data_IF_168797743402
#
_entry.id   IF_168797743402
#
_cell.length_a   1.000
_cell.length_b   1.000
_cell.length_c   1.000
_cell.angle_alpha   90.00
_cell.angle_beta   90.00
_cell.angle_gamma   90.00
#
_symmetry.space_group_name_H-M   'P 1'
#
loop_
_entity.id
_entity.type
_entity.pdbx_description
1 polymer ?
#
# COMPACT_ATOMS: atom_id res chain seq x y z
N UNK A 1 -3.78 11.12 21.98
CA UNK A 1 -3.83 10.56 20.62
C UNK A 1 -5.08 11.02 20.21
N UNK A 2 -5.13 11.20 19.22
CA UNK A 2 -6.31 11.70 17.97
C UNK A 2 -7.04 9.93 17.77
N UNK A 3 -8.09 9.96 18.55
CA UNK A 3 -8.58 8.42 17.60
C UNK A 3 -9.17 8.60 16.73
N UNK A 4 -8.35 8.13 15.70
CA UNK A 4 -8.88 8.09 14.42
C UNK A 4 -9.96 7.10 14.51
N UNK A 5 -10.69 7.12 13.23
CA UNK A 5 -12.21 6.22 13.50
C UNK A 5 -11.75 5.39 12.63
N UNK A 6 -11.90 4.42 12.65
CA UNK A 6 -11.23 2.62 12.02
C UNK A 6 -11.92 2.72 10.74
N UNK A 7 -10.96 2.78 9.97
CA UNK A 7 -11.37 3.34 8.50
C UNK A 7 -12.14 3.02 7.84
N UNK A 8 -13.48 3.38 7.65
CA UNK A 8 -14.20 2.97 6.93
C UNK A 8 -14.08 3.41 5.40
N UNK A 9 -14.07 2.71 4.41
CA UNK A 9 -13.42 2.72 2.78
C UNK A 9 -14.83 3.49 2.55
N UNK A 10 -15.16 4.76 2.10
CA UNK A 10 -16.06 6.11 1.78
C UNK A 10 -16.33 5.34 0.59
N UNK A 11 -15.70 4.68 -0.58
CA UNK A 11 -15.78 4.43 -1.84
C UNK A 11 -14.73 5.34 -2.40
N UNK A 12 -14.44 6.15 -2.32
CA UNK A 12 -13.47 6.71 -2.89
C UNK A 12 -11.92 6.33 -3.45
N UNK A 13 -12.01 5.81 -4.60
CA UNK A 13 -10.96 5.67 -5.43
C UNK A 13 -9.96 6.59 -5.37
N UNK A 14 -8.79 6.54 -4.63
CA UNK A 14 -7.87 7.81 -5.34
C UNK A 14 -6.98 7.49 -6.37
N UNK A 15 -6.68 8.00 -7.13
CA UNK A 15 -5.50 7.33 -8.38
C UNK A 15 -4.13 7.88 -7.56
N UNK A 16 -3.25 6.69 -8.10
CA UNK A 16 -1.62 7.37 -7.54
C UNK A 16 -1.03 8.29 -7.26
N UNK A 17 -0.91 8.50 -6.58
CA UNK A 17 -0.16 10.78 -6.80
C UNK A 17 1.20 10.64 -7.61
N UNK A 18 1.59 9.05 -8.07
CA UNK A 18 2.90 9.38 -8.66
C UNK A 18 2.65 8.97 -10.41
N UNK A 19 2.07 7.82 -10.93
CA UNK A 19 1.28 7.80 -11.55
C UNK A 19 0.25 7.73 -12.31
N UNK A 20 -1.05 8.18 -11.52
CA UNK A 20 -2.30 8.77 -11.75
C UNK A 20 -2.98 7.62 -11.94
N UNK A 21 -2.63 6.39 -11.70
CA UNK A 21 -3.06 4.77 -12.01
C UNK A 21 -3.93 4.60 -10.72
N UNK A 22 -5.41 4.32 -11.16
CA UNK A 22 -6.15 3.50 -10.02
C UNK A 22 -5.86 2.51 -9.69
N UNK A 23 -5.46 1.81 -8.52
CA UNK A 23 -5.25 1.04 -7.65
C UNK A 23 -6.36 -0.41 -7.64
N UNK A 24 -6.26 -1.18 -7.81
CA UNK A 24 -7.53 -1.87 -8.00
C UNK A 24 -7.80 -2.65 -6.63
N UNK A 25 -6.43 -2.94 -5.46
CA UNK A 25 -6.15 -2.67 -4.34
C UNK A 25 -5.38 -1.90 -3.19
N UNK A 26 -6.03 -2.60 -1.98
CA UNK A 26 -5.52 -1.18 -0.97
C UNK A 26 -4.43 -1.93 -0.14
N UNK A 27 -3.64 -1.53 0.05
CA UNK A 27 -2.19 -1.94 0.75
C UNK A 27 -1.76 -1.06 1.78
N UNK A 28 -1.24 -1.38 3.10
CA UNK A 28 -0.85 -0.67 4.16
C UNK A 28 0.82 -1.25 4.15
N UNK A 29 1.31 -0.15 4.73
CA UNK A 29 3.19 -0.38 5.28
C UNK A 29 2.90 -0.11 6.57
N UNK A 30 4.15 -0.40 7.09
CA UNK A 30 4.78 -0.10 8.66
C UNK A 30 4.99 1.53 8.81
N UNK A 31 4.54 2.24 9.23
CA UNK A 31 4.50 3.86 9.58
C UNK A 31 6.14 4.66 9.76
N UNK A 32 6.94 3.53 10.22
CA UNK A 32 8.37 3.74 9.62
C UNK A 32 8.60 3.88 8.28
N UNK A 33 8.38 2.82 7.77
CA UNK A 33 9.19 2.79 6.02
C UNK A 33 8.23 3.76 5.28
N UNK A 34 7.06 4.06 5.63
CA UNK A 34 6.54 4.97 4.89
C UNK A 34 6.56 6.35 5.05
N UNK A 35 7.13 6.90 5.98
CA UNK A 35 7.79 8.18 6.10
C UNK A 35 9.12 8.45 5.55
N UNK A 36 9.83 6.96 5.76
CA UNK A 36 11.07 7.31 4.85
C UNK A 36 11.20 7.22 3.52
N UNK A 37 10.08 6.23 3.01
CA UNK A 37 10.33 5.83 1.55
C UNK A 37 9.51 6.95 0.32
N UNK A 38 7.93 7.68 1.08
CA UNK A 38 7.08 8.10 0.57
C UNK A 38 7.64 9.87 0.52
N UNK A 39 8.05 10.61 -0.81
CA UNK A 39 7.82 11.83 -0.85
C UNK A 39 6.71 12.81 0.16
N UNK A 40 7.90 13.83 0.49
CA UNK A 40 6.75 14.56 1.34
C UNK A 40 5.68 15.24 1.09
N UNK A 41 5.66 15.65 -0.55
CA UNK A 41 4.36 15.95 -0.89
C UNK A 41 3.07 14.90 -1.34
N UNK A 42 3.78 13.98 -1.06
CA UNK A 42 2.80 12.25 -1.10
C UNK A 42 2.45 12.02 -0.21
N UNK A 43 2.99 12.26 1.14
CA UNK A 43 2.89 11.26 2.43
C UNK A 43 1.30 11.38 2.78
N UNK A 44 0.27 12.53 2.53
CA UNK A 44 -0.49 12.87 2.54
C UNK A 44 -1.80 11.88 1.52
N UNK A 45 -1.15 11.65 0.21
CA UNK A 45 -1.61 11.12 -0.63
C UNK A 45 -1.97 9.30 -1.24
N UNK A 46 -2.63 8.89 -1.46
CA UNK A 46 -2.02 7.82 -2.15
C UNK A 46 -0.98 7.71 -3.16
N UNK A 47 -0.14 6.31 -3.14
CA UNK A 47 0.91 5.47 -3.67
C UNK A 47 0.22 4.18 -3.83
N UNK A 48 0.49 3.79 -5.14
CA UNK A 48 -0.03 2.60 -5.78
C UNK A 48 1.16 1.57 -5.18
N UNK A 49 1.22 0.34 -4.49
CA UNK A 49 2.17 -0.23 -4.53
C UNK A 49 3.51 -0.48 -5.42
N UNK A 50 3.04 -1.17 -6.86
CA UNK A 50 4.27 -0.51 -8.05
C UNK A 50 5.48 0.70 -7.62
N UNK A 51 4.78 1.51 -7.34
CA UNK A 51 5.66 2.98 -7.69
C UNK A 51 6.18 2.91 -6.37
N UNK A 52 5.42 2.63 -5.22
CA UNK A 52 5.94 2.18 -3.68
C UNK A 52 7.29 1.25 -3.52
N UNK A 53 6.83 -0.12 -4.05
CA UNK A 53 8.21 -0.80 -4.22
C UNK A 53 9.15 -0.03 -4.82
N UNK A 54 8.97 0.87 -6.07
CA UNK A 54 10.58 1.16 -6.51
C UNK A 54 11.24 2.34 -5.92
N UNK A 55 10.42 3.00 -4.73
CA UNK A 55 11.05 4.16 -4.13
C UNK A 55 11.58 3.12 -2.90
N UNK A 56 10.86 2.37 -2.56
CA UNK A 56 11.46 1.13 -1.61
C UNK A 56 12.98 0.68 -1.98
N UNK A 57 12.65 -0.14 -3.26
CA UNK A 57 13.90 -0.19 -3.58
C UNK A 57 14.88 0.59 -4.04
N UNK A 58 14.63 1.68 -4.39
CA UNK A 58 15.77 2.91 -4.20
C UNK A 58 16.21 3.29 -2.96
N UNK A 59 15.51 3.47 -1.67
CA UNK A 59 16.05 3.85 0.02
C UNK A 59 16.56 2.41 0.02
N UNK A 60 17.19 1.26 -0.36
CA UNK A 60 17.55 0.20 0.12
C UNK A 60 16.66 -0.68 1.35
N UNK A 61 15.02 -0.27 1.10
CA UNK A 61 14.19 -1.46 2.03
C UNK A 61 13.93 -2.63 1.07
N UNK A 62 13.48 -3.50 1.13
CA UNK A 62 13.31 -4.52 -0.29
C UNK A 62 12.50 -5.35 0.61
N UNK A 63 11.90 -5.97 1.77
CA UNK A 63 11.06 -6.46 2.12
C UNK A 63 10.51 -6.32 3.84
N UNK A 64 9.57 -6.46 4.06
CA UNK A 64 8.67 -7.01 5.76
C UNK A 64 8.10 -5.56 5.72
N UNK A 65 7.67 -4.85 5.52
CA UNK A 65 7.07 -3.34 5.46
C UNK A 65 5.52 -3.47 5.08
N UNK A 66 5.45 -4.08 4.42
CA UNK A 66 3.60 -4.11 4.03
C UNK A 66 2.83 -4.90 5.22
N UNK A 67 2.48 -4.25 6.12
CA UNK A 67 1.52 -5.05 7.06
C UNK A 67 -0.42 -5.29 6.72
N UNK A 68 -0.59 -5.51 5.23
CA UNK A 68 -1.80 -5.42 5.42
C UNK A 68 -1.91 -5.24 3.24
N UNK A 69 -2.65 -6.33 2.77
CA UNK A 69 -3.32 -6.04 1.40
C UNK A 69 -4.91 -6.60 1.47
N UNK A 70 -5.86 -5.42 0.98
CA UNK A 70 -7.00 -5.64 1.26
C UNK A 70 -7.59 -5.59 -0.95
N UNK A 71 -8.25 -6.65 -1.29
CA UNK A 71 -8.83 -6.36 -2.57
C UNK A 71 -10.31 -6.62 -2.38
N UNK A 72 -11.17 -5.76 -3.02
CA UNK A 72 -12.53 -5.99 -2.80
C UNK A 72 -12.93 -5.86 -4.33
N UNK A 73 -13.68 -7.04 -4.68
CA UNK A 73 -13.99 -7.60 -5.29
C UNK A 73 -15.44 -7.71 -5.42
N UNK A 74 -16.74 -8.18 -6.37
CA UNK A 74 -17.36 -7.92 -6.90
C UNK A 74 -18.21 -9.18 -5.52
N UNK A 75 -19.43 -9.04 -4.35
CA UNK A 75 -19.79 -9.11 -3.33
C UNK A 75 -18.69 -9.70 -2.46
N UNK A 76 -17.58 -9.60 -2.49
CA UNK A 76 -16.37 -10.23 -1.50
C UNK A 76 -15.39 -9.23 -1.16
N UNK A 77 -14.62 -8.96 0.04
CA UNK A 77 -13.66 -8.65 0.37
C UNK A 77 -12.57 -9.67 0.55
N UNK A 78 -11.03 -9.41 0.60
CA UNK A 78 -9.76 -9.94 0.58
C UNK A 78 -9.10 -9.66 1.50
N UNK A 79 -8.89 -9.70 2.67
CA UNK A 79 -7.95 -9.11 3.36
C UNK A 79 -6.65 -10.06 3.55
N UNK A 80 -5.49 -9.52 2.95
CA UNK A 80 -4.56 -10.17 4.26
C UNK A 80 -3.64 -9.40 5.17
N UNK A 81 -3.55 -10.02 5.70
CA UNK A 81 -2.70 -9.80 6.94
C UNK A 81 -1.80 -10.44 7.68
N UNK A 82 -0.49 -9.28 8.24
CA UNK A 82 0.30 -10.21 8.43
C UNK A 82 1.08 -11.35 7.21
N UNK A 83 1.49 -10.00 6.21
CA UNK A 83 2.30 -10.85 4.91
C UNK A 83 3.26 -11.02 5.12
N UNK A 84 4.16 -10.72 6.02
CA UNK A 84 5.77 -10.89 6.32
C UNK A 84 6.06 -12.16 6.52
N UNK A 85 5.23 -13.46 6.12
CA UNK A 85 5.28 -14.67 5.52
C UNK A 85 5.69 -14.93 4.16
N UNK A 86 6.58 -14.18 4.08
CA UNK A 86 6.98 -14.11 2.51
C UNK A 86 6.61 -13.87 1.66
N UNK A 87 6.17 -13.22 0.61
CA UNK A 87 5.77 -12.77 -0.39
C UNK A 87 7.03 -13.30 -1.95
N UNK A 88 6.63 -14.25 -2.17
CA UNK A 88 7.18 -14.68 -3.07
C UNK A 88 6.42 -14.29 -4.61
N UNK A 89 7.44 -13.04 -5.53
CA UNK A 89 7.10 -12.74 -6.67
C UNK A 89 7.41 -13.66 -7.33
N UNK A 90 6.49 -14.33 -7.97
CA UNK A 90 6.46 -15.11 -9.20
C UNK A 90 6.24 -14.17 -10.75
N UNK A 91 7.34 -14.09 -11.30
CA UNK A 91 6.70 -13.37 -12.71
C UNK A 91 6.11 -14.06 -13.70
N UNK A 92 4.66 -13.72 -13.49
CA UNK A 92 3.58 -13.98 -14.49
C UNK A 92 4.15 -14.07 -16.18
N UNK A 93 4.30 -15.58 -16.10
CA UNK A 93 4.59 -16.01 -17.74
C UNK A 93 3.87 -15.51 -18.39
#
# INVERSE_FOLDING_TARGET
>A
MADWPEGISDGLILPCALCGIVSQFDWAAVDEVWREVAPSEHQRGVICLPCFETLAAEAGITCSYITRIQFIGVGRTWDFREPGRMYVWSKYV
#
